data_IF_004175236073
#
_entry.id   IF_004175236073
#
_cell.length_a   1.000
_cell.length_b   1.000
_cell.length_c   1.000
_cell.angle_alpha   90.00
_cell.angle_beta   90.00
_cell.angle_gamma   90.00
#
_symmetry.space_group_name_H-M   'P 1'
#
loop_
_entity.id
_entity.type
_entity.pdbx_description
1 polymer ?
#
# COMPACT_ATOMS: atom_id res chain seq x y z
N UNK A 1 -2.91 9.30 -0.29
CA UNK A 1 -1.84 8.25 0.48
C UNK A 1 -1.79 6.48 -0.28
N UNK A 2 -1.08 6.09 -0.76
CA UNK A 2 -1.12 5.34 -2.19
C UNK A 2 -0.80 3.76 -1.34
N UNK A 3 -2.07 2.97 -1.57
CA UNK A 3 -1.95 1.30 -1.58
C UNK A 3 -0.90 0.66 -2.33
N UNK A 4 0.66 0.18 -1.67
CA UNK A 4 1.29 -0.43 -2.27
C UNK A 4 1.80 -2.05 -2.03
N UNK A 5 0.78 -2.59 -1.25
CA UNK A 5 1.04 -4.02 -0.77
C UNK A 5 -0.34 -4.59 -0.62
N UNK A 6 -0.14 -5.55 -0.80
CA UNK A 6 -1.78 -6.09 -0.68
C UNK A 6 -1.72 -7.61 -0.57
N UNK A 7 -0.15 -7.63 -0.04
CA UNK A 7 0.22 -9.58 0.60
C UNK A 7 0.12 -9.43 1.77
N UNK A 8 0.99 -8.56 2.91
CA UNK A 8 0.71 -8.40 4.32
C UNK A 8 0.29 -7.54 4.37
N UNK A 9 -0.56 -7.51 5.44
CA UNK A 9 -0.84 -6.16 6.65
C UNK A 9 0.22 -5.32 7.50
N UNK A 10 0.42 -4.34 7.33
CA UNK A 10 1.04 -3.66 8.09
C UNK A 10 1.06 -3.14 9.05
N UNK A 11 1.79 -2.77 9.86
CA UNK A 11 1.27 -2.32 11.82
C UNK A 11 0.32 -0.83 11.67
N UNK A 12 0.03 -0.11 10.48
CA UNK A 12 -0.83 0.94 10.55
C UNK A 12 -2.18 0.48 10.40
N UNK A 13 -2.19 -0.79 9.53
CA UNK A 13 -3.74 -1.35 9.52
C UNK A 13 -4.24 -2.14 10.28
N UNK A 14 -3.46 -2.12 11.74
CA UNK A 14 -3.82 -2.66 13.15
C UNK A 14 -4.21 -1.59 14.34
N UNK A 15 -2.90 -0.59 13.71
CA UNK A 15 -3.72 0.94 14.41
C UNK A 15 -4.92 1.76 14.23
N UNK A 16 -4.95 1.70 12.70
CA UNK A 16 -6.09 2.67 12.45
C UNK A 16 -6.88 2.58 11.01
N UNK A 17 -7.10 0.59 11.19
CA UNK A 17 -8.00 0.32 10.23
C UNK A 17 -9.25 -0.03 10.46
N UNK A 18 -9.56 0.77 12.27
CA UNK A 18 -11.52 1.26 12.47
C UNK A 18 -11.07 2.73 13.07
N UNK A 19 -12.48 3.24 12.73
CA UNK A 19 -12.57 4.49 12.79
C UNK A 19 -12.67 5.79 12.22
N UNK A 20 -11.17 5.98 11.56
CA UNK A 20 -10.93 6.86 10.67
C UNK A 20 -11.39 6.53 9.03
N UNK A 21 -12.27 7.20 8.71
CA UNK A 21 -12.42 6.76 7.25
C UNK A 21 -12.57 6.02 6.24
N UNK A 22 -11.10 5.16 6.16
CA UNK A 22 -10.94 4.08 5.49
C UNK A 22 -10.30 3.16 6.67
N UNK A 23 -11.26 2.31 6.75
CA UNK A 23 -11.36 0.69 7.13
C UNK A 23 -11.03 -0.10 6.95
N UNK A 24 -10.30 -1.35 7.65
CA UNK A 24 -10.18 -2.79 7.11
C UNK A 24 -10.98 -3.15 6.57
N UNK A 25 -12.43 -3.10 6.86
CA UNK A 25 -13.42 -3.93 6.69
C UNK A 25 -14.12 -2.98 4.96
N UNK A 26 -13.48 -2.02 4.99
CA UNK A 26 -13.48 -1.33 3.42
C UNK A 26 -12.56 -2.03 2.54
N UNK A 27 -11.13 -2.06 3.04
CA UNK A 27 -10.26 -2.40 2.32
C UNK A 27 -10.16 -3.50 1.85
N UNK A 28 -10.59 -4.52 2.62
CA UNK A 28 -11.45 -5.77 2.03
C UNK A 28 -12.28 -5.84 1.06
N UNK A 29 -12.96 -5.58 1.31
CA UNK A 29 -14.09 -5.16 -0.05
C UNK A 29 -13.49 -4.49 -0.72
N UNK A 30 -13.00 -3.66 -0.77
CA UNK A 30 -12.09 -3.01 -2.63
C UNK A 30 -11.11 -4.36 -2.84
N UNK A 31 -10.74 -4.77 -2.07
CA UNK A 31 -9.84 -5.99 -2.35
C UNK A 31 -10.29 -6.87 -3.09
N UNK A 32 -11.70 -7.99 -2.88
CA UNK A 32 -12.69 -8.16 -3.23
C UNK A 32 -13.06 -8.00 -4.59
N UNK A 33 -13.73 -6.96 -4.76
CA UNK A 33 -13.97 -6.05 -5.95
C UNK A 33 -12.87 -5.84 -7.05
N UNK A 34 -11.84 -5.67 -6.64
CA UNK A 34 -10.07 -5.56 -8.07
C UNK A 34 -9.92 -6.68 -8.03
N UNK A 35 -9.07 -7.56 -6.89
CA UNK A 35 -7.88 -8.70 -7.54
C UNK A 35 -8.61 -9.80 -8.20
N UNK A 36 -9.92 -10.28 -8.05
CA UNK A 36 -10.25 -11.30 -9.12
C UNK A 36 -10.14 -12.50 -9.11
N UNK A 37 -8.75 -12.94 -7.77
CA UNK A 37 -8.22 -14.25 -7.69
C UNK A 37 -7.10 -14.01 -8.43
N UNK A 38 -5.80 -12.88 -8.84
CA UNK A 38 -5.01 -12.53 -9.21
C UNK A 38 -4.14 -13.00 -8.24
N UNK A 39 -2.85 -13.08 -8.47
CA UNK A 39 -1.83 -13.10 -7.01
C UNK A 39 -1.76 -11.65 -6.58
N UNK A 40 -1.92 -11.59 -4.92
CA UNK A 40 -1.38 -10.42 -4.46
C UNK A 40 -0.16 -9.61 -4.71
N UNK A 41 0.98 -11.21 -4.86
CA UNK A 41 2.25 -10.45 -4.99
C UNK A 41 2.33 -9.61 -6.18
N UNK A 42 1.75 -9.90 -7.34
CA UNK A 42 1.62 -9.39 -9.14
C UNK A 42 2.17 -7.95 -8.50
N UNK A 43 2.93 -7.16 -8.90
CA UNK A 43 3.57 -6.21 -8.77
C UNK A 43 2.76 -4.87 -8.92
N UNK A 44 1.70 -4.93 -10.09
CA UNK A 44 0.95 -4.44 -10.26
C UNK A 44 -0.43 -4.57 -9.29
N UNK A 45 -0.63 -5.23 -8.44
CA UNK A 45 -1.25 -5.00 -7.10
C UNK A 45 -0.52 -4.74 -5.68
N UNK A 46 1.48 -5.29 -5.65
CA UNK A 46 1.64 -4.98 -5.09
C UNK A 46 3.34 -3.95 -5.12
N UNK A 47 3.08 -3.07 -5.79
CA UNK A 47 4.75 -2.80 -6.19
C UNK A 47 5.48 -1.98 -4.92
N UNK A 48 4.94 -2.36 -3.82
CA UNK A 48 6.00 -2.45 -2.62
C UNK A 48 6.75 -3.67 -2.99
N UNK A 49 6.84 -4.68 -3.52
CA UNK A 49 6.99 -6.06 -3.38
C UNK A 49 8.54 -5.82 -4.78
N UNK A 50 7.94 -4.91 -5.68
CA UNK A 50 8.40 -5.87 -6.94
C UNK A 50 10.21 -5.26 -7.22
N UNK A 51 11.01 -6.21 -7.98
CA UNK A 51 12.54 -6.25 -7.69
C UNK A 51 13.17 -4.69 -7.53
N UNK A 52 12.69 -3.75 -8.19
CA UNK A 52 13.47 -2.44 -8.35
C UNK A 52 12.63 -1.49 -8.39
N UNK A 53 12.94 -0.15 -8.56
CA UNK A 53 11.70 0.85 -8.86
C UNK A 53 13.03 1.83 -9.44
N UNK A 54 14.07 1.24 -9.74
CA UNK A 54 15.04 3.04 -10.71
C UNK A 54 14.31 3.27 -12.07
N UNK A 55 14.96 4.17 -12.42
CA UNK A 55 14.24 4.84 -13.56
C UNK A 55 13.10 6.00 -14.34
N UNK A 56 12.06 5.55 -12.83
CA UNK A 56 10.89 6.22 -12.53
C UNK A 56 11.14 7.71 -12.60
N UNK A 57 10.46 8.60 -13.06
CA UNK A 57 10.19 9.95 -12.70
C UNK A 57 10.24 10.69 -11.41
N UNK A 58 10.93 11.14 -10.78
CA UNK A 58 10.56 12.12 -9.60
C UNK A 58 9.65 12.11 -8.84
N UNK A 59 9.04 11.51 -7.50
CA UNK A 59 8.13 11.29 -7.15
C UNK A 59 7.81 12.16 -6.11
N UNK A 60 6.46 12.92 -5.56
CA UNK A 60 6.19 13.29 -3.90
C UNK A 60 4.92 12.09 -3.83
N UNK A 61 5.39 11.56 -2.75
CA UNK A 61 4.27 10.47 -2.17
C UNK A 61 4.00 11.18 -0.53
N UNK A 62 2.97 11.25 -0.54
CA UNK A 62 1.95 11.70 0.76
C UNK A 62 0.99 10.68 1.34
N UNK A 63 1.49 10.50 2.67
CA UNK A 63 0.64 9.65 3.79
C UNK A 63 -0.51 11.00 4.50
N UNK A 64 -1.24 10.05 4.93
CA UNK A 64 -1.83 10.43 6.69
C UNK A 64 -1.63 9.79 7.52
N UNK A 65 -1.69 10.42 8.49
CA UNK A 65 -1.10 9.96 10.14
C UNK A 65 -1.93 8.89 10.80
N UNK A 66 -3.42 8.81 10.58
CA UNK A 66 -4.37 7.76 10.73
C UNK A 66 -4.99 7.40 9.53
N UNK A 67 -4.39 6.80 9.15
CA UNK A 67 -4.74 5.89 7.59
C UNK A 67 -3.79 4.70 7.92
N UNK A 68 -4.67 3.32 7.55
CA UNK A 68 -4.33 2.12 7.60
C UNK A 68 -3.01 1.98 6.19
N UNK A 69 -3.20 2.67 5.53
CA UNK A 69 -2.27 2.90 4.48
C UNK A 69 -1.10 3.61 4.24
N UNK A 70 -0.60 3.72 5.39
CA UNK A 70 0.67 4.50 5.46
C UNK A 70 1.87 4.01 5.87
N UNK A 71 2.05 3.21 6.74
CA UNK A 71 2.65 2.56 6.87
C UNK A 71 3.84 1.98 5.33
N UNK A 72 2.82 1.38 4.48
CA UNK A 72 3.34 1.10 3.25
C UNK A 72 3.36 1.97 2.17
N UNK A 73 3.02 3.15 2.46
CA UNK A 73 2.91 4.12 1.75
C UNK A 73 4.37 5.02 1.80
N UNK A 74 4.60 4.84 3.26
CA UNK A 74 6.13 5.13 3.72
C UNK A 74 7.32 4.51 2.86
N UNK A 75 6.93 2.84 2.98
CA UNK A 75 8.07 2.18 2.84
C UNK A 75 8.72 1.80 1.07
N UNK A 76 7.62 2.34 0.75
CA UNK A 76 7.42 2.54 -1.01
C UNK A 76 8.03 3.84 -1.47
N UNK A 77 7.91 5.01 -0.51
CA UNK A 77 8.85 5.97 -0.48
C UNK A 77 10.17 6.12 -0.20
N UNK A 78 10.36 4.78 0.84
CA UNK A 78 11.91 4.77 1.03
C UNK A 78 12.52 3.71 -0.27
N UNK A 79 11.90 3.08 -0.50
CA UNK A 79 12.08 2.17 -1.55
C UNK A 79 12.41 3.15 -2.89
N UNK A 80 11.50 3.84 -3.12
CA UNK A 80 11.80 5.10 -4.28
C UNK A 80 13.38 5.70 -4.14
N UNK A 81 13.43 6.14 -2.66
CA UNK A 81 14.81 6.81 -2.34
C UNK A 81 16.01 6.22 -2.26
N UNK A 82 15.64 4.55 -2.32
CA UNK A 82 16.96 3.72 -2.44
C UNK A 82 17.45 3.06 -3.59
N UNK A 83 16.97 3.60 -5.08
CA UNK A 83 16.93 2.92 -6.05
C UNK A 83 17.32 3.52 -7.02
#
# INVERSE_FOLDING_TARGET
YPATNMVEPMRSHGLFGGGFLLTRELLEWFAAQYVGGANPSDPRLSVLGADGLGGVAPALVVTAGFDPLRDEGEAYAHKLRAA
#
